data_IF_140182476320
#
_entry.id   IF_140182476320
#
_cell.length_a   1.000
_cell.length_b   1.000
_cell.length_c   1.000
_cell.angle_alpha   90.00
_cell.angle_beta   90.00
_cell.angle_gamma   90.00
#
_symmetry.space_group_name_H-M   'P 1'
#
loop_
_entity.id
_entity.type
_entity.pdbx_description
1 polymer ?
#
# COMPACT_ATOMS: atom_id res chain seq x y z
N UNK A 1 -50.02 -21.05 -10.68
CA UNK A 1 -48.56 -20.97 -10.42
C UNK A 1 -47.98 -21.27 -11.74
N UNK A 2 -46.85 -20.79 -11.75
CA UNK A 2 -45.64 -19.83 -13.02
C UNK A 2 -44.47 -20.71 -12.42
N UNK A 3 -43.87 -21.38 -13.40
CA UNK A 3 -43.27 -22.01 -14.26
C UNK A 3 -41.79 -21.93 -13.16
N UNK A 4 -41.59 -23.02 -12.43
CA UNK A 4 -39.54 -23.06 -11.89
C UNK A 4 -39.10 -23.62 -12.59
N UNK A 5 -38.74 -23.37 -13.74
CA UNK A 5 -37.52 -23.73 -15.14
C UNK A 5 -36.41 -22.76 -14.85
N UNK A 6 -35.52 -22.81 -13.72
CA UNK A 6 -34.14 -22.26 -13.82
C UNK A 6 -33.20 -22.69 -14.69
N UNK A 7 -32.98 -21.76 -15.68
CA UNK A 7 -32.25 -22.32 -16.85
C UNK A 7 -30.87 -21.73 -17.05
N UNK A 8 -29.94 -23.20 -16.03
CA UNK A 8 -28.27 -22.69 -15.28
C UNK A 8 -27.84 -22.66 -17.36
N UNK A 9 -26.81 -21.50 -16.90
CA UNK A 9 -25.80 -21.79 -18.20
C UNK A 9 -24.70 -22.53 -18.02
N UNK A 10 -24.70 -23.09 -18.65
CA UNK A 10 -23.35 -24.33 -18.56
C UNK A 10 -21.85 -23.84 -18.85
N UNK A 11 -20.85 -23.45 -17.83
CA UNK A 11 -19.83 -23.26 -17.80
C UNK A 11 -19.22 -23.85 -19.47
N UNK A 12 -18.34 -22.67 -20.31
CA UNK A 12 -17.55 -22.77 -21.17
C UNK A 12 -16.68 -23.92 -20.74
N UNK A 13 -15.70 -23.29 -19.45
CA UNK A 13 -14.60 -23.72 -19.51
C UNK A 13 -14.60 -25.21 -19.10
N UNK A 14 -13.66 -26.23 -20.15
CA UNK A 14 -13.67 -27.54 -19.88
C UNK A 14 -13.10 -27.90 -18.52
N UNK A 15 -12.23 -27.18 -17.45
CA UNK A 15 -11.44 -27.12 -16.47
C UNK A 15 -12.09 -26.65 -15.23
N UNK A 16 -13.28 -26.09 -15.32
CA UNK A 16 -13.95 -25.45 -14.35
C UNK A 16 -14.94 -26.48 -14.16
N UNK A 17 -14.88 -27.85 -12.87
CA UNK A 17 -16.36 -28.19 -12.32
C UNK A 17 -17.23 -27.73 -11.51
N UNK A 18 -17.13 -25.84 -11.07
CA UNK A 18 -17.58 -25.65 -9.93
C UNK A 18 -18.77 -24.94 -10.55
N UNK A 19 -19.80 -25.11 -9.93
CA UNK A 19 -21.04 -23.59 -10.18
C UNK A 19 -20.66 -22.32 -9.66
N UNK A 20 -19.42 -22.04 -10.81
CA UNK A 20 -19.36 -20.51 -10.18
C UNK A 20 -20.59 -19.69 -10.71
N UNK A 21 -21.67 -19.39 -10.35
CA UNK A 21 -22.57 -18.36 -10.74
C UNK A 21 -21.94 -17.05 -11.02
N UNK A 22 -22.01 -16.68 -12.29
CA UNK A 22 -22.11 -15.35 -12.53
C UNK A 22 -23.20 -15.45 -12.79
N UNK A 23 -24.52 -15.10 -12.19
CA UNK A 23 -25.91 -15.06 -12.56
C UNK A 23 -26.03 -13.05 -13.12
N UNK A 24 -26.56 -12.61 -14.57
CA UNK A 24 -26.64 -11.83 -14.86
C UNK A 24 -28.32 -11.54 -14.12
N UNK A 25 -28.26 -10.59 -13.06
CA UNK A 25 -29.60 -9.98 -12.54
C UNK A 25 -30.06 -10.78 -11.33
N UNK A 26 -28.62 -11.63 -10.42
CA UNK A 26 -28.40 -11.81 -9.36
C UNK A 26 -27.69 -11.76 -8.71
N UNK A 27 -27.01 -10.99 -8.00
CA UNK A 27 -26.07 -10.81 -7.30
C UNK A 27 -24.97 -9.96 -8.28
N UNK A 28 -25.47 -8.44 -8.93
CA UNK A 28 -25.07 -7.68 -9.73
C UNK A 28 -23.45 -6.99 -9.14
N UNK A 29 -22.84 -7.52 -8.46
CA UNK A 29 -21.19 -6.48 -8.38
C UNK A 29 -21.04 -5.96 -9.81
N UNK A 30 -21.49 -4.75 -9.96
CA UNK A 30 -21.24 -4.24 -11.48
C UNK A 30 -20.06 -3.99 -11.77
N UNK A 31 -19.72 -4.64 -13.42
CA UNK A 31 -18.40 -5.19 -13.77
C UNK A 31 -17.68 -3.42 -14.42
N UNK A 32 -18.44 -2.49 -13.61
CA UNK A 32 -17.50 -1.40 -14.31
C UNK A 32 -18.34 -0.26 -12.36
N UNK A 33 -17.06 0.91 -12.36
CA UNK A 33 -17.33 1.87 -11.80
C UNK A 33 -18.12 3.17 -11.48
N UNK A 34 -19.80 2.60 -12.94
CA UNK A 34 -20.72 3.26 -12.50
C UNK A 34 -21.43 3.41 -10.81
N UNK A 35 -21.74 4.39 -10.57
CA UNK A 35 -22.30 4.60 -9.32
C UNK A 35 -24.39 4.10 -9.92
N UNK A 36 -24.18 4.45 -11.13
CA UNK A 36 -25.84 3.93 -11.38
C UNK A 36 -26.31 2.50 -11.75
N UNK A 37 -24.89 1.53 -11.42
CA UNK A 37 -25.18 0.29 -11.73
C UNK A 37 -24.59 -0.07 -10.21
N UNK A 38 -25.06 0.20 -9.20
CA UNK A 38 -24.66 0.45 -7.87
C UNK A 38 -25.80 -0.58 -7.14
N UNK A 39 -25.99 -1.91 -6.82
CA UNK A 39 -26.80 -2.54 -6.26
C UNK A 39 -26.63 -2.20 -4.69
N UNK A 40 -28.00 -2.27 -3.57
CA UNK A 40 -27.76 -2.44 -2.40
C UNK A 40 -27.95 -3.90 -1.94
N UNK A 41 -26.79 -3.96 -1.71
CA UNK A 41 -27.04 -5.20 -0.85
C UNK A 41 -27.23 -5.35 0.56
N UNK A 42 -27.63 -4.81 1.05
CA UNK A 42 -28.31 -5.00 2.76
C UNK A 42 -29.82 -4.66 2.11
N UNK A 43 -30.10 -3.93 1.05
CA UNK A 43 -31.52 -3.72 0.78
C UNK A 43 -32.13 -2.97 2.31
N UNK A 44 -31.17 -1.84 3.03
CA UNK A 44 -31.19 -1.10 4.23
C UNK A 44 -31.91 -2.36 5.09
N UNK A 45 -31.64 -3.11 5.72
CA UNK A 45 -32.53 -4.57 6.34
C UNK A 45 -31.98 -4.11 7.81
N UNK A 46 -30.50 -3.64 7.82
CA UNK A 46 -30.00 -3.60 9.15
C UNK A 46 -29.80 -1.99 9.15
N UNK A 47 -30.73 -1.01 9.60
CA UNK A 47 -30.99 0.09 10.05
C UNK A 47 -29.63 0.53 10.75
N UNK A 48 -28.61 1.43 10.79
CA UNK A 48 -28.14 1.53 11.67
C UNK A 48 -28.47 2.90 12.13
N UNK A 49 -29.51 3.15 13.01
CA UNK A 49 -30.12 4.34 13.85
C UNK A 49 -29.65 4.99 14.55
N UNK A 50 -29.66 6.36 14.87
CA UNK A 50 -29.10 7.39 15.64
C UNK A 50 -28.28 7.35 15.83
N UNK A 51 -26.66 7.80 15.35
CA UNK A 51 -25.72 8.00 15.69
C UNK A 51 -25.56 9.41 16.30
N UNK A 52 -25.53 9.39 17.73
CA UNK A 52 -25.25 11.28 18.06
C UNK A 52 -24.01 11.81 17.29
N UNK A 53 -24.41 13.27 16.63
CA UNK A 53 -23.42 13.57 15.74
C UNK A 53 -22.26 13.89 16.91
N UNK A 54 -20.88 13.70 16.01
CA UNK A 54 -19.47 14.53 16.88
C UNK A 54 -19.58 15.33 17.90
N UNK A 55 -19.69 15.69 18.91
CA UNK A 55 -19.32 16.37 19.77
C UNK A 55 -18.79 17.63 19.35
N UNK A 56 -18.95 18.82 19.39
CA UNK A 56 -18.43 19.93 19.13
C UNK A 56 -16.91 20.56 20.05
N UNK A 57 -17.69 19.92 21.44
CA UNK A 57 -16.05 20.50 22.13
C UNK A 57 -15.08 18.74 22.08
N UNK A 58 -14.21 19.20 21.84
CA UNK A 58 -13.22 18.27 22.30
C UNK A 58 -12.90 17.29 23.72
N UNK A 59 -13.14 17.88 24.29
CA UNK A 59 -13.42 17.56 25.73
C UNK A 59 -14.53 16.06 25.82
N UNK A 60 -15.65 16.85 25.45
CA UNK A 60 -16.92 15.46 24.85
C UNK A 60 -16.63 14.63 24.17
N UNK A 61 -15.78 14.88 22.80
CA UNK A 61 -15.03 13.63 21.86
C UNK A 61 -14.40 12.72 22.62
N UNK A 62 -13.30 12.90 23.33
CA UNK A 62 -12.66 12.52 24.33
C UNK A 62 -13.22 11.91 25.52
N UNK A 63 -14.04 12.03 25.79
CA UNK A 63 -15.45 11.48 27.07
C UNK A 63 -15.86 10.14 26.34
N UNK A 64 -16.39 10.96 25.25
CA UNK A 64 -17.20 9.78 23.90
C UNK A 64 -16.09 8.84 23.62
N UNK A 65 -14.64 8.86 23.43
CA UNK A 65 -14.41 7.90 22.78
C UNK A 65 -13.98 7.12 23.77
N UNK A 66 -13.71 7.27 25.23
CA UNK A 66 -13.31 6.47 26.21
C UNK A 66 -14.47 5.51 26.62
N UNK A 67 -15.71 5.82 26.97
CA UNK A 67 -17.09 5.08 26.79
C UNK A 67 -16.90 4.34 25.55
N UNK A 68 -16.44 4.43 24.41
CA UNK A 68 -16.84 3.94 23.53
C UNK A 68 -15.48 2.28 23.35
N UNK A 69 -14.20 2.84 23.73
CA UNK A 69 -13.54 1.78 24.03
C UNK A 69 -13.30 1.03 25.16
N UNK A 70 -14.52 1.08 25.60
CA UNK A 70 -14.53 -0.53 27.09
C UNK A 70 -14.28 -1.21 25.90
N UNK A 71 -13.48 -2.24 26.04
CA UNK A 71 -13.61 -3.79 24.91
C UNK A 71 -13.65 -4.57 25.26
N UNK A 72 -14.88 -5.12 27.07
CA UNK A 72 -14.89 -6.64 27.49
C UNK A 72 -16.53 -7.12 27.41
N UNK A 73 -17.10 -5.57 26.28
CA UNK A 73 -18.37 -5.52 26.35
C UNK A 73 -19.14 -5.46 24.78
N UNK A 74 -17.88 -5.31 24.00
CA UNK A 74 -18.46 -5.61 22.53
C UNK A 74 -18.45 -6.89 21.65
N UNK A 75 -19.69 -7.59 21.70
CA UNK A 75 -19.98 -9.01 21.33
C UNK A 75 -20.11 -8.38 19.66
N UNK A 76 -19.54 -9.40 18.70
CA UNK A 76 -20.05 -9.76 17.29
C UNK A 76 -21.55 -8.73 16.95
N UNK A 77 -21.87 -8.83 17.58
CA UNK A 77 -23.40 -8.02 17.25
C UNK A 77 -23.64 -6.24 17.41
N UNK A 78 -21.96 -5.91 17.77
CA UNK A 78 -21.82 -4.17 17.50
C UNK A 78 -21.19 -4.06 16.28
N UNK A 79 -20.75 -5.05 15.53
CA UNK A 79 -19.77 -4.74 14.39
C UNK A 79 -20.60 -4.34 13.20
N UNK A 80 -20.22 -3.30 12.56
CA UNK A 80 -18.56 -2.80 12.52
C UNK A 80 -18.28 -1.27 13.77
N UNK A 81 -19.43 -1.24 14.33
CA UNK A 81 -20.00 0.02 15.21
C UNK A 81 -18.69 0.33 16.41
N UNK A 82 -19.23 -0.88 16.91
CA UNK A 82 -18.12 -0.97 18.15
C UNK A 82 -16.37 -1.00 17.63
N UNK A 83 -16.00 -1.35 16.51
CA UNK A 83 -14.96 -1.14 16.16
C UNK A 83 -14.39 0.21 15.36
N UNK A 84 -15.34 0.68 15.11
CA UNK A 84 -15.01 1.96 14.78
C UNK A 84 -14.79 3.58 15.68
N UNK A 85 -13.87 3.52 16.41
CA UNK A 85 -13.85 4.25 17.73
C UNK A 85 -13.76 5.87 17.06
N UNK A 86 -13.60 5.94 16.09
CA UNK A 86 -13.88 7.97 15.51
C UNK A 86 -15.53 8.26 15.69
N UNK A 87 -15.87 9.17 16.06
CA UNK A 87 -17.34 9.37 16.21
C UNK A 87 -17.99 10.09 14.53
N UNK A 88 -16.77 10.79 13.71
CA UNK A 88 -17.02 11.02 12.77
C UNK A 88 -17.18 10.10 11.73
N UNK A 89 -16.04 9.03 11.53
CA UNK A 89 -16.44 7.72 10.81
C UNK A 89 -17.40 6.94 11.14
N UNK A 90 -18.39 6.96 11.99
CA UNK A 90 -19.97 6.28 12.53
C UNK A 90 -20.30 6.92 11.75
N UNK A 91 -20.48 8.36 11.70
CA UNK A 91 -22.04 9.04 10.92
C UNK A 91 -21.69 9.07 9.91
N UNK A 92 -20.41 8.48 9.14
CA UNK A 92 -20.39 8.76 7.91
C UNK A 92 -20.53 7.22 7.23
N UNK A 93 -20.37 6.25 8.12
CA UNK A 93 -21.00 5.23 8.27
C UNK A 93 -22.55 4.69 7.93
N UNK A 94 -23.33 5.67 8.56
CA UNK A 94 -24.70 6.16 8.32
C UNK A 94 -24.77 6.17 6.78
N UNK A 95 -24.48 7.23 6.91
CA UNK A 95 -24.47 8.24 5.28
C UNK A 95 -24.03 7.02 3.98
N UNK A 96 -23.27 6.08 4.11
CA UNK A 96 -22.76 5.41 3.07
C UNK A 96 -23.84 4.30 3.64
N UNK A 97 -24.32 4.09 3.61
CA UNK A 97 -25.86 3.15 4.22
C UNK A 97 -26.70 3.36 4.11
N UNK A 98 -27.53 4.52 4.26
CA UNK A 98 -28.37 5.11 3.72
C UNK A 98 -28.45 6.01 2.38
N UNK A 99 -27.56 5.38 1.83
CA UNK A 99 -27.28 6.01 0.16
C UNK A 99 -27.11 4.43 -0.31
N UNK A 100 -27.40 3.15 0.02
CA UNK A 100 -27.22 2.21 -0.37
C UNK A 100 -25.93 1.12 -1.35
N UNK A 101 -24.90 2.11 -0.48
CA UNK A 101 -23.94 1.84 -0.72
C UNK A 101 -23.12 1.22 0.31
N UNK A 102 -22.02 0.16 -0.25
CA UNK A 102 -20.81 -0.79 0.39
C UNK A 102 -19.48 0.38 1.39
N UNK A 103 -19.16 -0.24 1.93
CA UNK A 103 -17.52 0.18 2.24
C UNK A 103 -16.93 -1.18 2.66
N UNK A 104 -15.56 -0.62 3.45
CA UNK A 104 -14.64 -1.87 3.65
C UNK A 104 -14.82 -2.74 4.74
N UNK A 105 -16.32 -2.13 5.31
CA UNK A 105 -15.81 -2.95 6.59
C UNK A 105 -17.62 -4.12 6.52
N UNK A 106 -18.25 -4.15 5.05
CA UNK A 106 -19.65 -4.85 4.88
C UNK A 106 -18.73 -5.54 3.67
N UNK A 107 -17.77 -5.15 3.00
CA UNK A 107 -16.93 -6.49 2.26
C UNK A 107 -16.12 -7.08 3.16
N UNK A 108 -15.42 -6.82 4.03
CA UNK A 108 -14.88 -7.54 4.95
C UNK A 108 -15.86 -8.63 5.39
N UNK A 109 -17.10 -8.20 5.85
CA UNK A 109 -17.78 -9.23 6.67
C UNK A 109 -18.23 -10.24 5.60
N UNK A 110 -18.63 -10.02 4.35
CA UNK A 110 -18.81 -10.99 3.80
C UNK A 110 -17.15 -11.74 3.25
N UNK A 111 -16.52 -11.44 3.21
CA UNK A 111 -15.37 -11.92 2.59
C UNK A 111 -14.83 -12.98 4.07
N UNK A 112 -15.22 -12.47 5.36
CA UNK A 112 -14.69 -13.29 6.21
C UNK A 112 -15.39 -14.56 6.54
N UNK A 113 -17.07 -14.67 6.31
CA UNK A 113 -17.41 -16.01 6.31
C UNK A 113 -16.79 -17.19 5.58
N UNK A 114 -16.75 -16.53 4.34
CA UNK A 114 -16.11 -17.31 2.95
C UNK A 114 -14.43 -18.07 3.09
N UNK A 115 -13.97 -17.37 4.26
CA UNK A 115 -12.14 -16.88 3.79
C UNK A 115 -11.66 -18.36 3.97
N UNK A 116 -10.80 -18.54 2.71
CA UNK A 116 -10.54 -20.00 2.44
C UNK A 116 -9.29 -20.00 4.14
N UNK A 117 -9.48 -21.51 4.72
CA UNK A 117 -8.54 -21.72 5.64
C UNK A 117 -7.12 -21.79 5.22
N UNK A 118 -7.09 -22.51 4.12
CA UNK A 118 -5.49 -22.94 3.51
C UNK A 118 -4.88 -21.64 3.25
N UNK A 119 -5.69 -20.76 2.43
CA UNK A 119 -4.88 -19.31 2.39
C UNK A 119 -4.21 -18.60 3.29
N UNK A 120 -5.39 -18.69 4.38
CA UNK A 120 -4.97 -17.92 5.61
C UNK A 120 -4.06 -18.38 6.43
N UNK A 121 -3.95 -19.77 6.21
CA UNK A 121 -2.58 -20.55 6.64
C UNK A 121 -1.75 -20.37 6.12
N UNK A 122 -1.54 -20.16 4.95
CA UNK A 122 -0.47 -20.21 3.30
C UNK A 122 -0.24 -21.18 2.92
N UNK A 123 -0.82 -22.30 3.52
CA UNK A 123 -0.86 -23.94 3.08
C UNK A 123 -1.52 -24.45 1.40
N UNK A 124 -1.70 -23.03 0.63
CA UNK A 124 -2.06 -22.90 -0.83
C UNK A 124 -0.85 -21.72 -1.72
N UNK A 125 -1.12 -22.66 -2.57
CA UNK A 125 -0.09 -23.07 -4.07
C UNK A 125 -0.24 -22.44 -5.11
N UNK A 126 -0.18 -21.59 -5.86
CA UNK A 126 -0.34 -21.49 -7.39
C UNK A 126 0.03 -20.92 -8.17
N UNK A 127 1.27 -21.01 -8.05
CA UNK A 127 2.38 -20.57 -8.78
C UNK A 127 3.15 -21.47 -9.79
N UNK A 128 2.40 -22.58 -10.45
CA UNK A 128 2.58 -23.37 -11.53
C UNK A 128 1.46 -24.26 -12.30
N UNK A 129 1.31 -24.46 -13.16
CA UNK A 129 0.59 -25.18 -13.69
C UNK A 129 -0.19 -26.64 -13.42
N UNK A 130 0.43 -27.37 -12.69
CA UNK A 130 0.42 -28.36 -12.13
C UNK A 130 -0.46 -28.17 -10.39
N UNK A 131 -0.81 -27.01 -9.97
CA UNK A 131 -1.65 -26.60 -9.13
C UNK A 131 -2.99 -26.46 -9.62
N UNK A 132 -3.54 -25.76 -8.26
CA UNK A 132 -3.21 -25.09 -7.22
C UNK A 132 -3.36 -26.48 -5.94
N UNK A 133 -2.48 -26.44 -5.48
CA UNK A 133 -2.26 -27.37 -4.41
C UNK A 133 -2.30 -26.74 -2.97
N UNK A 134 -2.87 -27.81 -1.97
CA UNK A 134 -3.37 -27.55 -0.96
C UNK A 134 -2.69 -28.15 0.32
N UNK A 135 -2.15 -27.88 0.99
CA UNK A 135 -1.53 -29.08 1.90
C UNK A 135 -2.23 -29.09 3.77
N UNK A 136 -2.37 -30.84 3.89
CA UNK A 136 -2.89 -30.70 5.13
C UNK A 136 -2.28 -32.06 5.47
N UNK A 137 -2.70 -32.85 6.82
CA UNK A 137 -1.91 -33.95 7.44
C UNK A 137 -2.44 -35.02 6.35
N UNK A 138 -3.06 -35.32 5.53
CA UNK A 138 -3.78 -36.28 5.09
C UNK A 138 -2.68 -36.05 2.99
N UNK A 139 -2.98 -34.74 2.58
CA UNK A 139 -2.08 -34.63 1.89
C UNK A 139 -0.98 -33.73 2.32
N UNK A 140 0.17 -34.28 2.70
CA UNK A 140 1.48 -33.40 3.05
C UNK A 140 2.10 -32.41 2.26
N UNK A 141 2.09 -33.02 0.91
CA UNK A 141 3.05 -31.90 -0.36
C UNK A 141 1.87 -31.65 -1.07
N UNK A 142 2.47 -30.89 -1.78
CA UNK A 142 2.35 -29.95 -3.06
C UNK A 142 2.88 -31.09 -3.89
N UNK A 143 2.27 -30.77 -5.54
CA UNK A 143 2.68 -31.53 -6.68
C UNK A 143 4.30 -32.24 -7.40
N UNK A 144 4.86 -31.32 -6.46
CA UNK A 144 6.29 -31.05 -6.79
C UNK A 144 6.80 -31.15 -5.42
N UNK A 145 6.52 -31.77 -4.79
CA UNK A 145 7.44 -32.25 -3.21
C UNK A 145 7.05 -30.95 -2.02
N UNK A 146 7.15 -30.31 -2.21
CA UNK A 146 7.09 -29.09 -1.29
C UNK A 146 6.54 -29.27 -0.22
N UNK A 147 7.32 -29.16 1.14
CA UNK A 147 5.85 -29.19 2.34
C UNK A 147 5.61 -28.02 3.38
N UNK A 148 4.63 -27.92 4.03
CA UNK A 148 4.09 -26.60 4.95
C UNK A 148 4.99 -25.84 5.13
N UNK A 149 6.24 -25.71 5.62
CA UNK A 149 7.36 -25.20 6.00
C UNK A 149 7.55 -24.37 4.94
N UNK A 150 8.07 -24.70 3.34
CA UNK A 150 8.36 -24.19 2.20
C UNK A 150 7.23 -23.56 1.55
N UNK A 151 6.03 -24.30 1.87
CA UNK A 151 5.04 -23.13 1.01
C UNK A 151 4.71 -22.13 1.78
N UNK A 152 4.52 -21.90 2.78
CA UNK A 152 4.43 -20.61 4.15
C UNK A 152 5.44 -19.80 3.55
N UNK A 153 6.58 -20.24 4.02
CA UNK A 153 7.88 -19.03 3.63
C UNK A 153 8.37 -18.85 1.91
N UNK A 154 8.12 -19.51 1.31
CA UNK A 154 7.92 -19.15 -0.11
C UNK A 154 6.78 -18.38 -0.84
N UNK A 155 5.68 -18.91 -0.12
CA UNK A 155 4.25 -17.44 -0.16
C UNK A 155 4.12 -16.11 0.68
N UNK A 156 5.26 -16.03 1.72
CA UNK A 156 5.59 -15.33 2.37
C UNK A 156 6.55 -14.19 1.37
N UNK A 157 7.29 -14.18 0.79
CA UNK A 157 8.43 -13.98 -0.17
C UNK A 157 7.27 -13.80 -1.25
N UNK A 158 7.20 -14.75 -1.91
CA UNK A 158 6.46 -14.17 -3.16
C UNK A 158 5.62 -13.28 -3.58
N UNK A 159 4.68 -13.13 -2.38
CA UNK A 159 3.28 -12.21 -2.07
C UNK A 159 3.24 -10.83 -1.35
N UNK A 160 4.22 -10.86 -0.19
CA UNK A 160 4.33 -10.27 0.94
C UNK A 160 5.28 -9.36 0.42
N UNK A 161 6.81 -9.81 0.72
CA UNK A 161 7.95 -9.30 0.85
C UNK A 161 8.12 -8.78 -0.79
N UNK A 162 8.19 -9.28 -1.46
CA UNK A 162 8.68 -8.97 -3.38
C UNK A 162 7.48 -7.66 -3.64
N UNK A 163 6.41 -7.99 -3.15
CA UNK A 163 5.34 -6.67 -3.45
C UNK A 163 5.68 -4.93 -3.08
N UNK A 164 6.17 -5.12 -1.51
CA UNK A 164 6.67 -4.49 -0.56
C UNK A 164 7.63 -3.44 -1.12
N UNK A 165 8.95 -4.54 -1.63
CA UNK A 165 9.76 -4.19 -1.67
C UNK A 165 9.77 -3.15 -3.12
N UNK A 166 9.60 -3.86 -3.88
CA UNK A 166 9.24 -3.46 -5.56
C UNK A 166 8.57 -1.97 -5.17
N UNK A 167 7.25 -2.14 -4.41
CA UNK A 167 6.86 -0.77 -4.67
C UNK A 167 7.42 0.26 -3.65
N UNK A 168 8.51 0.20 -2.54
CA UNK A 168 9.15 1.08 -2.11
C UNK A 168 10.40 1.64 -3.20
N UNK A 169 10.82 0.66 -3.74
CA UNK A 169 11.93 0.98 -4.50
C UNK A 169 11.90 1.61 -5.75
N UNK A 170 10.21 1.03 -6.35
CA UNK A 170 9.80 2.23 -7.45
C UNK A 170 9.15 3.79 -6.70
N UNK A 171 8.92 3.75 -5.86
CA UNK A 171 8.59 5.11 -5.13
C UNK A 171 10.05 5.77 -5.10
N UNK A 172 10.81 5.45 -4.47
CA UNK A 172 12.14 5.74 -4.50
C UNK A 172 12.49 6.37 -5.59
N UNK A 173 12.88 5.46 -7.04
CA UNK A 173 13.21 5.63 -8.15
C UNK A 173 12.55 7.01 -8.84
N UNK A 174 11.17 6.75 -8.92
CA UNK A 174 10.17 8.33 -9.24
C UNK A 174 10.59 9.59 -8.31
N UNK A 175 11.18 9.72 -6.98
CA UNK A 175 11.76 10.32 -6.16
C UNK A 175 12.95 11.26 -6.75
N UNK A 176 13.76 9.87 -7.08
CA UNK A 176 14.93 10.58 -7.43
C UNK A 176 14.92 10.73 -9.23
N UNK A 177 13.86 10.65 -9.56
CA UNK A 177 14.08 11.24 -11.65
C UNK A 177 13.29 12.34 -11.41
N UNK A 178 12.86 12.71 -10.12
CA UNK A 178 11.97 14.31 -10.15
C UNK A 178 13.13 15.08 -9.36
N UNK A 179 13.86 14.52 -8.91
CA UNK A 179 14.94 15.52 -8.49
C UNK A 179 16.52 15.92 -9.66
N UNK A 180 16.45 15.09 -10.52
CA UNK A 180 17.15 14.88 -11.50
C UNK A 180 16.42 15.92 -12.99
N UNK A 181 14.95 15.94 -12.69
CA UNK A 181 14.13 16.75 -13.34
C UNK A 181 13.83 18.49 -12.95
N UNK A 182 13.88 18.18 -11.31
CA UNK A 182 13.73 19.51 -10.66
C UNK A 182 15.44 20.26 -11.17
N UNK A 183 16.27 19.47 -11.10
CA UNK A 183 17.65 20.13 -11.70
C UNK A 183 18.16 20.45 -13.03
N UNK A 184 17.26 19.88 -13.95
CA UNK A 184 17.50 19.81 -15.43
C UNK A 184 16.58 20.68 -16.17
N UNK A 185 15.08 21.12 -15.26
CA UNK A 185 14.40 21.71 -16.04
C UNK A 185 13.80 22.48 -15.07
N UNK A 186 14.46 24.29 -14.47
CA UNK A 186 13.34 24.95 -13.68
C UNK A 186 12.23 25.34 -14.06
N UNK A 187 11.85 25.23 -15.31
CA UNK A 187 10.72 25.45 -15.98
C UNK A 187 9.52 25.00 -15.10
N UNK A 188 10.44 23.76 -14.58
CA UNK A 188 8.63 22.79 -14.69
C UNK A 188 7.94 23.06 -13.38
N UNK A 189 8.75 23.50 -12.47
CA UNK A 189 8.12 24.01 -11.41
C UNK A 189 8.31 23.00 -9.98
N UNK A 190 9.63 22.17 -10.38
CA UNK A 190 9.70 21.42 -9.27
C UNK A 190 11.40 22.48 -8.85
N UNK A 191 11.46 22.03 -7.92
CA UNK A 191 12.75 22.61 -7.24
C UNK A 191 13.07 22.13 -6.26
N UNK A 192 14.38 22.31 -6.17
CA UNK A 192 15.43 22.34 -4.49
C UNK A 192 14.82 22.51 -3.67
N UNK A 193 14.47 22.19 -2.44
CA UNK A 193 13.80 23.17 -1.36
C UNK A 193 14.73 23.15 -0.31
N UNK A 194 15.53 21.45 0.64
CA UNK A 194 16.24 21.33 1.24
C UNK A 194 17.56 21.28 0.61
N UNK A 195 18.85 22.59 0.43
CA UNK A 195 19.91 22.41 -0.02
C UNK A 195 21.06 21.29 0.90
N UNK A 196 20.96 21.91 2.13
CA UNK A 196 21.22 21.49 3.35
C UNK A 196 21.55 20.03 3.36
N UNK A 197 20.33 19.38 2.98
CA UNK A 197 20.18 18.10 3.12
C UNK A 197 20.69 17.45 1.87
N UNK A 198 20.35 17.99 0.58
CA UNK A 198 21.23 17.40 -0.49
C UNK A 198 22.89 17.68 -0.64
N UNK A 199 23.45 18.39 -0.14
CA UNK A 199 25.15 18.50 0.11
C UNK A 199 25.44 17.67 1.37
N UNK A 200 24.83 17.29 2.44
CA UNK A 200 25.12 16.52 3.61
C UNK A 200 25.13 15.01 2.85
N UNK A 201 24.12 14.85 2.46
CA UNK A 201 23.52 13.31 1.59
C UNK A 201 24.90 12.90 0.38
N UNK A 202 25.13 14.11 -0.73
CA UNK A 202 25.83 14.12 -1.72
C UNK A 202 27.05 13.57 -0.70
N UNK A 203 27.51 14.50 0.15
CA UNK A 203 29.17 14.03 0.37
C UNK A 203 29.13 12.43 1.23
N UNK A 204 28.35 12.53 2.27
CA UNK A 204 28.21 11.16 2.17
C UNK A 204 28.59 10.17 1.27
N UNK A 205 27.74 10.31 0.21
CA UNK A 205 27.53 9.65 -1.15
C UNK A 205 29.08 9.55 -1.51
N UNK A 206 29.83 10.47 -0.82
CA UNK A 206 31.10 10.09 -1.75
C UNK A 206 31.32 11.52 -3.05
N UNK A 207 30.25 11.70 -2.98
CA UNK A 207 30.32 13.47 -4.46
C UNK A 207 31.13 14.60 -4.48
N UNK A 208 31.87 15.19 -5.15
CA UNK A 208 32.54 15.93 -5.03
C UNK A 208 31.43 17.50 -4.98
N UNK A 209 32.11 18.14 -3.99
CA UNK A 209 31.85 19.70 -3.73
C UNK A 209 31.64 20.36 -5.85
N UNK A 210 29.98 20.69 -5.84
CA UNK A 210 30.18 21.08 -7.02
C UNK A 210 28.66 22.38 -7.02
N UNK A 211 28.52 22.82 -8.37
CA UNK A 211 27.26 23.38 -8.22
C UNK A 211 25.74 22.93 -7.96
N UNK A 212 24.42 23.34 -7.46
CA UNK A 212 23.78 22.57 -6.58
C UNK A 212 23.00 21.90 -7.39
N UNK A 213 22.44 22.30 -8.86
CA UNK A 213 22.05 21.26 -9.80
C UNK A 213 22.94 20.44 -10.49
N UNK A 214 23.66 20.57 -10.72
CA UNK A 214 24.75 19.50 -11.39
C UNK A 214 25.08 18.47 -10.08
N UNK A 215 25.16 18.48 -8.90
CA UNK A 215 24.96 17.89 -7.20
C UNK A 215 23.68 16.96 -7.34
N UNK A 216 22.75 17.72 -7.55
CA UNK A 216 20.94 17.17 -7.14
C UNK A 216 21.29 16.03 -8.59
N UNK A 217 22.00 16.35 -9.98
CA UNK A 217 21.10 15.30 -10.76
C UNK A 217 22.82 14.30 -10.72
N UNK A 218 24.03 14.52 -10.28
CA UNK A 218 25.10 13.59 -10.01
C UNK A 218 24.33 12.33 -8.40
N UNK A 219 23.69 12.89 -7.68
CA UNK A 219 23.08 12.33 -6.60
C UNK A 219 21.96 11.56 -6.81
N UNK A 220 21.28 11.80 -7.86
CA UNK A 220 19.80 11.18 -8.44
C UNK A 220 20.33 10.29 -9.15
N UNK A 221 21.32 10.33 -10.15
CA UNK A 221 22.06 9.25 -10.61
C UNK A 221 22.40 8.32 -9.82
N UNK A 222 23.54 8.87 -9.14
CA UNK A 222 24.08 7.47 -7.84
C UNK A 222 23.23 6.53 -7.44
N UNK A 223 21.83 7.56 -6.68
CA UNK A 223 20.95 6.66 -6.45
C UNK A 223 20.29 5.08 -7.21
N UNK A 224 19.81 5.86 -8.77
CA UNK A 224 19.56 5.19 -9.43
C UNK A 224 20.54 3.90 -10.11
N UNK A 225 21.91 4.34 -10.18
CA UNK A 225 22.55 3.30 -10.69
C UNK A 225 22.73 2.29 -9.51
N UNK A 226 22.67 2.92 -8.13
CA UNK A 226 22.42 1.54 -7.04
C UNK A 226 20.98 0.94 -7.31
N UNK A 227 20.02 1.44 -7.25
CA UNK A 227 18.82 0.10 -7.71
C UNK A 227 18.92 -0.78 -8.87
N UNK A 228 19.87 -0.19 -10.20
CA UNK A 228 19.93 -0.94 -10.90
C UNK A 228 21.15 -1.82 -10.50
N UNK A 229 21.90 -2.06 -9.75
CA UNK A 229 23.09 -3.10 -10.00
C UNK A 229 22.59 -4.28 -9.89
N UNK A 230 23.16 -5.36 -10.48
CA UNK A 230 23.25 -6.92 -10.19
C UNK A 230 23.28 -7.09 -9.14
N UNK A 231 22.18 -8.23 -8.45
CA UNK A 231 22.57 -8.70 -6.90
C UNK A 231 23.56 -9.09 -6.22
N UNK A 232 24.53 -9.44 -6.82
CA UNK A 232 25.82 -10.10 -6.55
C UNK A 232 26.85 -8.75 -6.78
N UNK A 233 26.81 -7.88 -6.72
CA UNK A 233 27.43 -6.83 -6.31
C UNK A 233 26.86 -5.69 -5.03
N UNK A 234 27.70 -5.50 -4.07
CA UNK A 234 27.00 -5.06 -2.79
C UNK A 234 26.79 -2.99 -3.31
N UNK A 235 25.08 -3.19 -2.28
CA UNK A 235 24.36 -1.97 -2.83
C UNK A 235 25.71 -0.76 -1.66
N UNK A 236 26.01 0.00 -2.49
CA UNK A 236 26.46 1.99 -2.22
C UNK A 236 25.50 2.41 -1.61
N UNK A 237 24.10 2.69 -1.53
CA UNK A 237 23.74 2.82 -0.29
C UNK A 237 23.61 2.33 1.28
N UNK A 238 23.09 1.22 0.86
CA UNK A 238 23.55 0.35 2.00
C UNK A 238 25.28 0.39 2.95
N UNK A 239 26.37 0.12 1.58
CA UNK A 239 27.40 0.74 2.60
C UNK A 239 27.80 2.17 3.01
N UNK A 240 26.76 3.45 2.60
CA UNK A 240 27.09 4.51 3.18
C UNK A 240 26.47 4.84 4.15
N UNK A 241 25.56 4.07 3.96
CA UNK A 241 24.18 4.51 5.04
C UNK A 241 23.93 3.80 6.75
N UNK A 242 24.31 2.62 5.98
CA UNK A 242 24.20 1.45 7.36
C UNK A 242 25.14 1.29 8.19
N UNK A 243 24.77 1.29 9.99
CA UNK A 243 26.02 1.15 10.39
C UNK A 243 26.28 -0.11 10.63
N UNK A 244 28.20 0.38 10.38
CA UNK A 244 29.28 -0.40 10.25
C UNK A 244 29.27 -2.22 10.71
N UNK A 245 28.70 -2.25 12.37
CA UNK A 245 28.55 -3.33 12.96
C UNK A 245 27.43 -4.21 11.90
N UNK A 246 26.25 -3.41 11.33
CA UNK A 246 25.06 -4.00 10.81
C UNK A 246 25.56 -4.76 9.25
N UNK A 247 26.20 -4.38 8.45
CA UNK A 247 27.48 -4.41 7.96
C UNK A 247 28.08 -5.56 7.21
N UNK A 248 28.83 -5.74 8.18
CA UNK A 248 29.83 -6.68 9.05
C UNK A 248 29.16 -8.12 9.38
N UNK A 249 27.66 -7.95 9.94
CA UNK A 249 26.96 -9.09 10.29
C UNK A 249 26.31 -9.58 8.93
N UNK A 250 25.63 -9.06 7.58
CA UNK A 250 25.22 -9.05 6.66
C UNK A 250 25.69 -9.85 5.73
N UNK A 251 27.24 -9.55 5.75
CA UNK A 251 28.43 -9.77 5.02
C UNK A 251 28.67 -11.58 5.48
N UNK A 252 28.82 -11.38 7.02
CA UNK A 252 28.93 -12.92 7.41
C UNK A 252 27.87 -13.98 7.37
N UNK A 253 26.40 -13.37 7.22
CA UNK A 253 25.27 -13.96 6.97
C UNK A 253 24.74 -14.14 5.44
N UNK A 254 25.89 -13.75 4.76
CA UNK A 254 25.07 -13.32 3.49
C UNK A 254 23.82 -12.89 2.94
N UNK A 255 23.41 -11.82 3.57
CA UNK A 255 22.57 -10.82 3.71
C UNK A 255 22.78 -9.57 3.21
N UNK A 256 24.18 -9.00 2.78
CA UNK A 256 24.44 -7.58 2.46
C UNK A 256 23.51 -7.76 1.03
N UNK A 257 22.66 -7.03 0.42
CA UNK A 257 21.93 -6.59 -0.69
C UNK A 257 22.96 -5.97 -1.82
N UNK A 258 22.67 -6.45 -3.32
CA UNK A 258 22.57 -5.54 -4.53
C UNK A 258 21.52 -4.53 -4.55
N UNK A 259 21.49 -4.73 -5.92
CA UNK A 259 21.01 -3.46 -6.15
C UNK A 259 19.23 -3.83 -6.15
N UNK A 260 18.31 -2.94 -5.80
CA UNK A 260 17.16 -3.66 -5.55
C UNK A 260 15.87 -3.74 -6.84
N UNK A 261 16.45 -3.69 -7.82
CA UNK A 261 15.57 -4.39 -8.65
C UNK A 261 15.59 -5.67 -8.74
N UNK A 262 17.29 -5.81 -9.05
CA UNK A 262 17.95 -7.62 -9.46
C UNK A 262 17.33 -7.69 -7.86
N UNK A 263 17.98 -7.87 -6.86
CA UNK A 263 16.99 -8.70 -5.86
C UNK A 263 15.54 -8.82 -5.59
N UNK A 264 14.91 -8.17 -5.99
CA UNK A 264 13.52 -8.28 -6.07
C UNK A 264 13.11 -9.53 -7.25
N UNK A 265 14.23 -9.52 -8.76
CA UNK A 265 14.28 -10.59 -9.49
C UNK A 265 14.13 -12.22 -8.87
N UNK A 266 15.78 -11.76 -8.40
CA UNK A 266 16.48 -12.96 -7.86
C UNK A 266 15.38 -13.37 -6.75
N UNK A 267 14.33 -13.14 -5.83
CA UNK A 267 13.50 -13.09 -4.82
C UNK A 267 12.23 -13.79 -5.73
N UNK A 268 11.89 -13.64 -6.72
CA UNK A 268 10.90 -13.89 -7.26
C UNK A 268 11.50 -15.44 -8.30
N UNK A 269 12.43 -15.36 -8.71
CA UNK A 269 13.31 -16.54 -9.35
C UNK A 269 13.40 -17.66 -8.03
N UNK A 270 13.74 -17.53 -6.97
CA UNK A 270 13.96 -18.80 -6.21
C UNK A 270 12.58 -18.64 -5.37
N UNK A 271 11.49 -18.34 -5.82
CA UNK A 271 10.46 -19.26 -5.59
C UNK A 271 9.67 -19.51 -6.66
N UNK A 272 10.25 -19.65 -7.69
CA UNK A 272 9.65 -20.75 -8.95
C UNK A 272 10.03 -22.53 -8.33
N UNK A 273 8.78 -22.96 -9.65
CA UNK A 273 9.36 -24.69 -9.06
C UNK A 273 10.53 -25.01 -9.36
N UNK A 274 11.32 -25.81 -8.69
CA UNK A 274 12.48 -26.50 -8.54
C UNK A 274 13.66 -25.46 -8.83
N UNK A 275 13.62 -24.61 -7.90
CA UNK A 275 15.08 -23.44 -7.72
C UNK A 275 14.98 -23.25 -6.25
N UNK A 276 14.46 -23.45 -5.56
CA UNK A 276 14.39 -23.43 -3.64
C UNK A 276 13.54 -24.28 -3.44
N UNK A 277 13.58 -25.13 -2.29
CA UNK A 277 12.92 -25.85 -1.71
C UNK A 277 13.31 -25.49 0.06
N UNK A 278 14.72 -24.54 0.13
CA UNK A 278 14.39 -24.43 1.78
C UNK A 278 14.08 -23.05 2.26
N UNK A 279 12.98 -23.63 3.22
CA UNK A 279 12.12 -22.73 3.60
C UNK A 279 13.09 -21.54 4.76
N UNK A 280 14.05 -21.79 5.24
CA UNK A 280 14.99 -20.71 6.16
C UNK A 280 15.72 -19.79 5.00
N UNK A 281 15.81 -20.33 3.88
CA UNK A 281 16.54 -19.59 2.69
C UNK A 281 15.41 -18.90 2.04
N UNK A 282 14.52 -19.12 2.07
CA UNK A 282 13.24 -18.35 2.11
C UNK A 282 13.21 -16.98 2.88
N UNK A 283 13.37 -17.66 4.15
CA UNK A 283 12.89 -16.68 5.33
C UNK A 283 14.08 -15.47 5.41
N UNK A 284 15.43 -16.32 5.17
CA UNK A 284 16.70 -15.49 5.06
C UNK A 284 16.64 -14.10 3.92
N UNK A 285 15.88 -14.63 2.55
CA UNK A 285 15.67 -13.80 1.98
C UNK A 285 14.95 -12.60 1.79
N UNK A 286 13.73 -12.49 2.85
CA UNK A 286 12.69 -11.74 2.95
C UNK A 286 13.62 -10.95 3.85
N UNK A 287 14.65 -11.38 4.84
CA UNK A 287 15.84 -10.06 5.56
C UNK A 287 16.80 -9.78 4.49
N UNK A 288 17.22 -9.96 3.54
CA UNK A 288 17.84 -9.51 2.74
C UNK A 288 16.92 -8.33 1.61
N UNK A 289 16.01 -8.91 1.58
CA UNK A 289 14.69 -7.52 0.69
C UNK A 289 14.83 -6.53 1.92
N UNK A 290 14.39 -6.66 2.71
CA UNK A 290 14.35 -5.76 4.17
C UNK A 290 15.30 -4.59 4.03
N UNK A 291 16.49 -5.50 4.32
CA UNK A 291 17.10 -4.65 3.91
C UNK A 291 18.02 -3.39 3.04
N UNK A 292 17.74 -4.36 1.51
CA UNK A 292 17.61 -3.98 0.31
C UNK A 292 16.09 -2.21 0.14
N UNK A 293 15.03 -3.07 0.99
CA UNK A 293 13.83 -2.16 1.06
C UNK A 293 14.60 -0.82 1.74
N UNK A 294 15.03 -1.07 2.61
CA UNK A 294 15.26 0.19 3.84
C UNK A 294 16.09 1.04 2.94
N UNK A 295 17.04 0.58 3.02
CA UNK A 295 18.36 1.76 2.22
C UNK A 295 18.18 2.53 0.87
N UNK A 296 17.14 1.50 0.55
CA UNK A 296 16.83 1.94 -1.47
C UNK A 296 15.52 2.15 -1.59
N UNK A 297 14.79 1.38 -0.58
CA UNK A 297 13.38 2.38 -0.71
C UNK A 297 13.11 3.49 -0.19
N UNK A 298 12.71 2.97 1.27
CA UNK A 298 12.43 4.27 2.13
C UNK A 298 13.31 4.90 2.34
N UNK A 299 14.57 4.45 3.07
CA UNK A 299 15.56 5.78 3.58
C UNK A 299 15.73 6.79 2.30
N UNK A 300 16.25 6.33 0.93
CA UNK A 300 16.56 6.82 -0.04
C UNK A 300 15.21 7.85 -0.53
N UNK A 301 13.71 7.53 -0.10
CA UNK A 301 12.60 7.86 -0.56
C UNK A 301 12.71 8.98 0.70
N UNK A 302 12.45 8.82 1.55
CA UNK A 302 12.85 9.89 2.69
C UNK A 302 13.63 11.01 2.39
N UNK A 303 14.94 10.94 2.26
CA UNK A 303 15.68 11.98 2.16
C UNK A 303 15.60 12.52 0.41
N UNK A 304 14.98 12.28 -0.40
CA UNK A 304 14.81 12.46 -2.02
C UNK A 304 13.56 13.71 -1.55
N UNK A 305 12.79 12.94 -1.39
CA UNK A 305 11.10 13.91 -0.25
C UNK A 305 11.62 15.25 0.31
N UNK A 306 12.70 15.08 1.17
CA UNK A 306 12.94 16.23 1.74
C UNK A 306 13.17 17.14 0.81
N UNK A 307 14.29 16.83 -0.17
CA UNK A 307 15.12 17.42 -0.80
C UNK A 307 14.10 18.58 -1.40
N UNK A 308 13.42 17.76 -2.24
CA UNK A 308 12.22 18.40 -3.04
C UNK A 308 11.04 18.93 -2.45
N UNK A 309 10.60 18.90 -1.19
CA UNK A 309 9.87 19.44 -0.46
C UNK A 309 9.77 20.31 0.65
N UNK A 310 10.64 19.91 0.88
CA UNK A 310 11.45 20.73 2.44
C UNK A 310 11.22 19.59 3.99
N UNK A 311 12.41 19.47 4.37
CA UNK A 311 12.70 18.88 5.54
C UNK A 311 11.09 19.17 6.92
N UNK A 312 10.75 18.53 7.27
CA UNK A 312 9.21 18.96 8.22
C UNK A 312 9.96 19.68 9.42
N UNK A 313 8.95 20.52 9.71
CA UNK A 313 9.50 21.11 10.76
C UNK A 313 8.11 21.14 11.76
N UNK A 314 8.53 20.95 13.07
CA UNK A 314 7.36 20.93 14.07
C UNK A 314 6.15 22.08 13.73
N UNK A 315 5.36 21.57 13.78
CA UNK A 315 4.06 22.47 13.43
C UNK A 315 2.63 21.74 14.21
N UNK A 316 1.90 22.81 14.44
CA UNK A 316 -0.28 21.95 15.00
C UNK A 316 -0.58 22.15 13.64
N UNK A 317 -0.84 21.27 13.31
CA UNK A 317 -2.45 20.63 12.43
C UNK A 317 -3.60 20.40 12.91
N UNK A 318 -4.39 20.33 11.84
CA UNK A 318 -5.86 19.64 12.17
C UNK A 318 -6.00 18.44 11.27
N UNK A 319 -6.81 17.41 11.79
CA UNK A 319 -7.04 16.04 10.95
C UNK A 319 -8.18 16.13 11.12
N UNK A 320 -8.78 14.80 10.31
CA UNK A 320 -10.41 14.72 10.30
C UNK A 320 -10.76 15.00 9.10
N UNK A 321 -12.10 14.18 9.03
CA UNK A 321 -13.21 14.93 7.39
C UNK A 321 -13.80 16.05 8.39
N UNK A 322 -14.09 16.93 9.32
CA UNK A 322 -14.49 17.96 9.62
C UNK A 322 -13.54 19.04 9.28
N UNK A 323 -12.47 18.87 8.52
CA UNK A 323 -11.36 19.81 7.57
C UNK A 323 -12.15 19.75 6.20
N UNK A 324 -12.91 19.48 5.98
CA UNK A 324 -14.08 19.83 4.84
C UNK A 324 -15.15 21.13 4.82
N UNK A 325 -15.17 22.15 4.19
CA UNK A 325 -15.56 22.98 4.42
C UNK A 325 -16.85 22.95 2.93
N UNK A 326 -17.99 23.07 4.01
CA UNK A 326 -18.70 23.30 2.56
C UNK A 326 -19.12 24.32 1.44
N UNK A 327 -18.59 25.12 2.15
CA UNK A 327 -18.45 26.76 1.03
C UNK A 327 -17.16 26.43 0.58
N UNK A 328 -16.35 25.61 0.19
CA UNK A 328 -15.15 25.21 -0.45
C UNK A 328 -15.37 24.29 -0.94
N UNK A 329 -14.85 24.32 -2.70
CA UNK A 329 -14.30 23.43 -3.35
C UNK A 329 -12.68 22.71 -2.18
N UNK A 330 -13.66 21.44 -2.25
CA UNK A 330 -12.33 20.44 -1.19
C UNK A 330 -11.37 19.55 -2.19
N UNK A 331 -10.74 19.37 -2.48
CA UNK A 331 -9.55 18.94 -2.75
C UNK A 331 -8.85 18.04 -2.08
N UNK A 332 -9.37 16.36 -2.21
CA UNK A 332 -8.66 15.35 -1.62
C UNK A 332 -7.68 15.13 -2.61
N UNK A 333 -6.63 14.57 -1.69
CA UNK A 333 -4.62 14.12 -2.50
C UNK A 333 -5.22 12.51 -1.71
N UNK A 334 -4.75 11.18 -2.15
CA UNK A 334 -4.72 10.34 -2.40
C UNK A 334 -3.81 9.15 -2.78
N UNK A 335 -3.19 8.56 -2.11
CA UNK A 335 -1.62 7.76 -2.60
C UNK A 335 -0.29 8.25 -1.74
N UNK A 336 0.42 7.63 -2.30
CA UNK A 336 1.94 7.41 -1.76
C UNK A 336 2.94 8.64 -2.34
N UNK A 337 2.47 9.20 -3.47
CA UNK A 337 3.51 9.70 -4.36
C UNK A 337 3.20 11.62 -3.98
N UNK A 338 3.78 11.86 -2.80
CA UNK A 338 3.41 13.49 -2.70
C UNK A 338 3.59 14.75 -3.42
N UNK A 339 4.63 14.40 -4.11
CA UNK A 339 5.01 15.73 -4.66
C UNK A 339 3.22 16.52 -5.52
N UNK A 340 3.19 15.32 -6.07
CA UNK A 340 1.93 15.81 -7.23
C UNK A 340 0.97 16.50 -6.14
N UNK A 341 0.53 15.54 -5.28
CA UNK A 341 -0.25 16.32 -4.48
C UNK A 341 0.54 18.09 -3.54
N UNK A 342 1.84 18.15 -3.49
CA UNK A 342 2.15 19.94 -3.16
C UNK A 342 2.25 20.26 -4.22
N UNK A 343 2.10 19.96 -5.23
CA UNK A 343 2.05 20.95 -6.82
C UNK A 343 0.80 21.48 -6.89
N UNK A 344 0.20 20.17 -6.77
CA UNK A 344 -1.65 21.04 -6.62
C UNK A 344 -2.03 21.72 -5.58
N UNK A 345 -1.71 21.66 -4.42
CA UNK A 345 -1.60 22.63 -3.00
C UNK A 345 -0.95 24.19 -3.44
N UNK A 346 0.09 23.58 -3.78
CA UNK A 346 0.77 25.09 -4.09
C UNK A 346 -0.13 25.73 -5.42
N UNK A 347 -0.66 25.14 -6.34
CA UNK A 347 -1.13 26.17 -7.54
C UNK A 347 -2.65 26.26 -7.09
N UNK A 348 -3.44 25.71 -6.06
CA UNK A 348 -4.79 25.56 -5.45
C UNK A 348 -4.64 26.93 -4.43
N UNK A 349 -3.79 27.34 -3.86
CA UNK A 349 -3.20 27.84 -3.16
C UNK A 349 -2.77 29.98 -3.90
N UNK A 350 -2.67 29.91 -5.58
CA UNK A 350 -2.41 31.02 -6.12
C UNK A 350 -3.65 31.62 -6.10
N UNK A 351 -3.37 33.26 -6.22
CA UNK A 351 -4.68 34.11 -6.10
C UNK A 351 -5.64 33.73 -7.16
N UNK A 352 -5.08 33.35 -8.05
CA UNK A 352 -5.61 32.90 -9.73
C UNK A 352 -7.20 31.56 -9.46
N UNK A 353 -6.67 30.65 -8.81
CA UNK A 353 -7.34 29.93 -8.66
C UNK A 353 -8.49 29.82 -7.54
N UNK A 354 -7.58 30.73 -6.56
CA UNK A 354 -8.86 31.03 -5.34
C UNK A 354 -9.85 32.58 -5.64
N UNK A 355 -9.29 33.38 -6.74
CA UNK A 355 -10.52 33.92 -7.38
C UNK A 355 -11.36 33.42 -7.81
N UNK A 356 -10.86 31.80 -8.67
CA UNK A 356 -11.74 31.30 -9.91
C UNK A 356 -12.89 30.51 -9.27
N UNK A 357 -12.65 30.16 -8.04
CA UNK A 357 -13.79 29.22 -6.77
C UNK A 357 -14.58 30.42 -6.24
N UNK A 358 -14.06 31.64 -6.02
CA UNK A 358 -14.90 32.37 -5.33
C UNK A 358 -15.89 33.39 -6.24
N UNK A 359 -15.69 33.34 -7.63
CA UNK A 359 -16.79 33.26 -8.90
C UNK A 359 -17.42 32.06 -9.21
N UNK A 360 -17.21 31.20 -8.99
CA UNK A 360 -17.90 30.06 -8.52
C UNK A 360 -18.58 29.71 -7.74
N UNK A 361 -19.19 31.04 -6.58
CA UNK A 361 -20.04 30.48 -5.37
C UNK A 361 -18.99 29.55 -4.25
N UNK A 362 -18.18 29.25 -4.23
CA UNK A 362 -17.10 28.57 -3.01
C UNK A 362 -16.21 29.73 -2.21
#
# INVERSE_FOLDING_TARGET
MPDKGEHLIKSSDQTSRGDVESIAGRGDASGSNNPDAHFDIHQNAQKFYDIKKMPTAMKEVHTWQREHINTHDQGKEGFPLNVIIDPAMREMYQQVHAQGLTNVFDRFEQQERIRCGFCTQGLSCQLCANGPCRINAKTPRGNCGVDADVMVARNFVYRHVTIGTAANIFHAQQAARTLKAAAQSPESGLKIRDREKLMKYAEMAGLPKQDENKLAVAFADWVLQDMSRPYWEESEMTKRFAPPKRQDLWRKLNLFPGGGFSEVALAQTKCMTNLNADAVNFLLTSVRLGIANEYQGLFALDILQEILMGTQQIHTARQNMGLLKKEMVNIITNGHMPLLAHLVTELASRPEWQEKTRRAGA
#
